data_IF_210573668369
#
_entry.id   IF_210573668369
#
_cell.length_a   1.000
_cell.length_b   1.000
_cell.length_c   1.000
_cell.angle_alpha   90.00
_cell.angle_beta   90.00
_cell.angle_gamma   90.00
#
_symmetry.space_group_name_H-M   'P 1'
#
loop_
_entity.id
_entity.type
_entity.pdbx_description
1 polymer ?
#
# COMPACT_ATOMS: atom_id res chain seq x y z
N UNK A 1 2.59 -11.70 -3.69
CA UNK A 1 2.47 -9.78 -3.93
C UNK A 1 2.03 -9.78 -2.62
N UNK A 2 2.10 -8.42 -1.77
CA UNK A 2 1.82 -7.85 -0.48
C UNK A 2 1.97 -6.39 -0.57
N UNK A 3 0.89 -5.70 0.43
CA UNK A 3 1.27 -4.51 0.64
C UNK A 3 0.23 -3.76 1.31
N UNK A 4 -0.28 -2.61 1.67
CA UNK A 4 -1.19 -2.29 2.39
C UNK A 4 -0.71 -0.61 1.58
N UNK A 5 -2.00 0.34 2.33
CA UNK A 5 -2.49 1.47 2.15
C UNK A 5 -1.67 2.46 2.55
N UNK A 6 -1.30 3.45 2.27
CA UNK A 6 -0.99 4.59 3.20
C UNK A 6 -1.21 5.12 4.12
N UNK A 7 -2.23 5.33 4.29
CA UNK A 7 -3.76 5.95 5.46
C UNK A 7 -4.32 4.99 5.98
N UNK A 8 -4.34 3.88 6.18
CA UNK A 8 -5.17 2.52 6.11
C UNK A 8 -6.61 3.66 7.15
N UNK A 9 -5.62 4.00 8.14
CA UNK A 9 -6.98 4.22 9.37
C UNK A 9 -7.94 5.78 9.02
N UNK A 10 -7.89 6.37 7.52
CA UNK A 10 -8.62 6.78 7.28
C UNK A 10 -9.97 6.35 6.44
N UNK A 11 -9.89 5.05 7.04
CA UNK A 11 -11.52 4.52 6.92
C UNK A 11 -11.80 4.44 7.99
N UNK A 12 -11.14 4.35 9.10
CA UNK A 12 -11.67 3.69 10.46
C UNK A 12 -11.67 5.00 11.35
N UNK A 13 -11.18 6.32 10.71
CA UNK A 13 -11.62 7.61 11.20
C UNK A 13 -13.25 7.66 10.91
N UNK A 14 -13.57 7.62 9.91
CA UNK A 14 -15.43 7.39 9.90
C UNK A 14 -16.20 6.69 10.76
N UNK A 15 -15.56 5.26 11.38
CA UNK A 15 -16.77 4.75 12.28
C UNK A 15 -16.84 5.65 13.44
N UNK A 16 -15.38 5.78 13.74
CA UNK A 16 -14.87 6.63 15.08
C UNK A 16 -15.18 7.46 15.39
N UNK A 17 -15.80 8.63 14.35
CA UNK A 17 -16.07 10.05 14.24
C UNK A 17 -17.90 9.62 14.65
N UNK A 18 -18.42 8.64 13.90
CA UNK A 18 -19.47 8.38 13.96
C UNK A 18 -20.48 7.91 15.66
N UNK A 19 -19.08 7.07 15.89
CA UNK A 19 -19.12 6.91 17.87
C UNK A 19 -18.80 8.28 18.77
N UNK A 20 -18.75 9.40 18.42
CA UNK A 20 -18.39 10.53 19.15
C UNK A 20 -16.93 10.60 19.73
N UNK A 21 -16.09 9.50 18.63
CA UNK A 21 -14.54 9.62 19.06
C UNK A 21 -13.91 10.28 18.40
N UNK A 22 -13.39 11.48 19.08
CA UNK A 22 -12.22 12.22 18.07
C UNK A 22 -11.29 12.03 19.47
N UNK A 23 -10.31 11.17 18.60
CA UNK A 23 -8.61 10.52 18.87
C UNK A 23 -8.08 11.36 18.28
N UNK A 24 -6.28 11.98 18.65
CA UNK A 24 -5.24 12.57 18.45
C UNK A 24 -5.06 11.84 17.29
N UNK A 25 -4.23 12.90 16.44
CA UNK A 25 -3.44 11.94 15.13
C UNK A 25 -2.68 11.02 15.69
N UNK A 26 -1.48 10.79 16.46
CA UNK A 26 -0.73 9.94 17.67
C UNK A 26 -1.08 8.63 17.16
N UNK A 27 -3.11 8.21 17.78
CA UNK A 27 -3.51 7.45 17.80
C UNK A 27 -3.22 6.93 16.51
N UNK A 28 -3.97 7.29 15.70
CA UNK A 28 -4.19 6.85 14.08
C UNK A 28 -2.88 6.38 13.28
N UNK A 29 -1.56 7.56 14.08
CA UNK A 29 -0.18 7.37 13.39
C UNK A 29 0.17 5.77 14.03
N UNK A 30 0.02 5.36 15.10
CA UNK A 30 0.26 3.90 15.54
C UNK A 30 -0.61 3.13 15.33
N UNK A 31 -2.17 3.21 14.98
CA UNK A 31 -2.72 2.21 14.55
C UNK A 31 -2.60 1.52 13.63
N UNK A 32 -2.44 2.80 11.81
CA UNK A 32 -1.09 2.59 11.14
C UNK A 32 0.16 1.71 11.08
N UNK A 33 0.43 1.65 11.96
CA UNK A 33 1.87 1.32 12.29
C UNK A 33 1.84 -0.14 12.42
N UNK A 34 1.22 -0.81 13.89
CA UNK A 34 0.68 -1.65 14.37
C UNK A 34 -0.46 -2.47 13.51
N UNK A 35 -1.27 -2.17 13.14
CA UNK A 35 -2.23 -2.90 12.29
C UNK A 35 -1.74 -3.28 11.13
N UNK A 36 -1.30 -2.04 10.13
CA UNK A 36 -0.80 -2.46 8.85
C UNK A 36 0.67 -2.55 8.31
N UNK A 37 1.17 -1.54 8.80
CA UNK A 37 2.53 -1.30 8.08
C UNK A 37 3.75 -2.29 8.83
N UNK A 38 3.80 -2.50 10.23
CA UNK A 38 4.37 -3.58 10.62
C UNK A 38 3.98 -5.13 10.48
N UNK A 39 2.82 -5.25 10.20
CA UNK A 39 2.32 -6.51 10.01
C UNK A 39 2.93 -6.81 8.62
N UNK A 40 2.60 -6.24 7.65
CA UNK A 40 3.19 -6.27 6.45
C UNK A 40 5.04 -6.14 6.26
N UNK A 41 5.59 -5.21 7.09
CA UNK A 41 6.85 -5.77 6.99
C UNK A 41 7.47 -6.71 7.45
N UNK A 42 6.75 -7.29 8.68
CA UNK A 42 7.35 -8.46 9.24
C UNK A 42 6.49 -9.74 8.45
N UNK A 43 5.39 -9.97 8.11
CA UNK A 43 5.19 -11.09 6.42
C UNK A 43 5.84 -10.73 5.59
N UNK A 44 6.47 -9.49 5.08
CA UNK A 44 7.71 -9.63 3.66
C UNK A 44 8.51 -10.00 4.23
N UNK A 45 9.37 -9.66 5.46
CA UNK A 45 10.55 -10.30 6.06
C UNK A 45 11.00 -11.65 5.73
N UNK A 46 9.86 -12.27 6.73
CA UNK A 46 9.57 -13.39 7.24
C UNK A 46 9.36 -14.65 5.28
N UNK A 47 8.65 -13.74 4.52
CA UNK A 47 8.33 -14.56 3.11
C UNK A 47 10.05 -14.56 2.64
N UNK A 48 11.11 -13.56 2.27
CA UNK A 48 12.04 -13.40 2.34
C UNK A 48 13.20 -14.34 2.80
N UNK A 49 13.03 -14.42 3.90
CA UNK A 49 13.92 -14.96 4.74
C UNK A 49 13.60 -16.83 4.90
N UNK A 50 12.26 -17.26 4.27
CA UNK A 50 12.27 -18.66 3.48
C UNK A 50 12.24 -18.67 2.20
N UNK A 51 12.96 -17.59 1.05
CA UNK A 51 13.26 -17.54 0.09
C UNK A 51 12.02 -17.89 -0.90
N UNK A 52 11.21 -17.47 -0.31
CA UNK A 52 9.75 -16.76 -1.03
C UNK A 52 10.13 -15.59 -2.07
N UNK A 53 9.69 -15.66 -3.21
CA UNK A 53 9.56 -14.55 -4.23
C UNK A 53 8.53 -13.75 -3.51
N UNK A 54 9.44 -12.51 -3.50
CA UNK A 54 8.25 -11.52 -2.42
C UNK A 54 8.60 -10.17 -3.09
N UNK A 55 7.59 -9.76 -3.68
CA UNK A 55 6.69 -7.81 -3.80
C UNK A 55 6.58 -7.26 -2.88
N UNK A 56 6.78 -6.67 -2.04
CA UNK A 56 6.19 -5.28 -0.53
C UNK A 56 5.86 -4.32 -1.78
N UNK A 57 4.41 -3.70 -1.85
CA UNK A 57 4.15 -2.17 -1.86
C UNK A 57 3.27 -1.80 -0.88
N UNK A 58 3.41 -0.31 -1.34
CA UNK A 58 2.56 0.68 -0.12
C UNK A 58 1.89 1.77 -1.10
N UNK A 59 0.33 1.71 -1.11
CA UNK A 59 -0.25 2.36 -2.37
C UNK A 59 -0.58 3.91 -1.47
N UNK A 60 -0.28 4.74 -1.91
CA UNK A 60 -0.34 6.13 -2.08
C UNK A 60 -1.35 6.78 -2.71
N UNK A 61 -2.60 6.77 -3.40
CA UNK A 61 -3.52 7.08 -4.17
C UNK A 61 -4.49 7.86 -3.55
N UNK A 62 -4.31 9.19 -3.57
CA UNK A 62 -5.05 10.17 -2.51
C UNK A 62 -6.56 10.94 -4.25
N UNK A 63 -7.05 10.32 -4.56
CA UNK A 63 -7.71 10.47 -5.78
C UNK A 63 -8.79 11.22 -5.55
N UNK A 64 -9.07 12.35 -5.94
CA UNK A 64 -10.55 12.99 -5.58
C UNK A 64 -11.64 12.43 -5.93
N UNK A 65 -12.03 11.13 -7.17
CA UNK A 65 -13.20 10.75 -7.14
C UNK A 65 -13.13 9.76 -5.98
N UNK A 66 -12.34 9.37 -5.73
CA UNK A 66 -12.22 8.20 -4.07
C UNK A 66 -12.47 8.72 -2.85
N UNK A 67 -12.31 9.73 -2.44
CA UNK A 67 -11.49 10.43 -1.50
C UNK A 67 -13.29 10.23 -0.72
N UNK A 68 -13.07 10.01 1.17
CA UNK A 68 -13.97 9.86 1.74
C UNK A 68 -14.46 11.05 2.20
N UNK A 69 -13.54 11.67 2.68
CA UNK A 69 -13.18 13.28 3.36
C UNK A 69 -12.06 13.67 2.97
N UNK A 70 -11.36 14.77 3.41
CA UNK A 70 -10.28 16.20 2.44
C UNK A 70 -9.08 15.13 3.10
N UNK A 71 -8.92 14.41 3.76
CA UNK A 71 -7.76 13.89 4.35
C UNK A 71 -7.90 12.26 4.76
N UNK A 72 -8.81 11.67 4.38
CA UNK A 72 -8.57 10.45 4.07
C UNK A 72 -7.70 9.49 3.83
N UNK A 73 -7.06 10.14 2.45
CA UNK A 73 -5.89 9.94 1.89
C UNK A 73 -5.83 8.53 1.14
N UNK A 74 -4.97 7.89 0.96
CA UNK A 74 -4.96 5.95 1.14
C UNK A 74 -5.46 5.55 1.39
N UNK A 75 -7.24 5.35 1.97
CA UNK A 75 -8.10 4.79 2.91
C UNK A 75 -7.73 3.11 2.66
N UNK A 76 -8.11 2.69 4.02
CA UNK A 76 -8.55 0.72 3.63
C UNK A 76 -9.59 0.65 2.96
N UNK A 77 -8.67 0.02 1.78
CA UNK A 77 -9.43 -0.81 0.67
C UNK A 77 -9.37 0.49 -0.73
N UNK A 78 -8.93 1.20 -0.65
CA UNK A 78 -8.94 2.59 -1.87
C UNK A 78 -8.47 1.61 -2.72
N UNK A 79 -7.32 0.62 -2.49
CA UNK A 79 -6.59 0.06 -3.49
C UNK A 79 -7.55 -0.72 -4.33
N UNK A 80 -8.65 -1.63 -3.65
CA UNK A 80 -9.55 -1.87 -4.84
C UNK A 80 -9.84 -1.39 -5.67
N UNK A 81 -10.05 0.00 -5.85
CA UNK A 81 -10.69 0.20 -7.21
C UNK A 81 -9.26 0.25 -8.12
N UNK A 82 -8.51 0.36 -8.03
CA UNK A 82 -7.29 0.32 -8.97
C UNK A 82 -7.11 -1.13 -9.24
N UNK A 83 -6.87 -2.18 -8.45
CA UNK A 83 -7.14 -3.68 -8.71
C UNK A 83 -8.05 -4.07 -9.82
N UNK A 84 -9.44 -4.00 -9.53
CA UNK A 84 -10.66 -4.10 -10.41
C UNK A 84 -11.14 -3.16 -11.36
N UNK A 85 -10.66 -2.06 -11.29
CA UNK A 85 -10.88 -1.07 -12.27
C UNK A 85 -12.04 -0.71 -12.08
N UNK A 86 -12.57 0.03 -11.15
CA UNK A 86 -14.21 0.26 -10.68
C UNK A 86 -14.09 1.80 -9.96
N UNK A 87 -13.05 2.31 -10.03
CA UNK A 87 -13.30 3.86 -9.34
C UNK A 87 -14.59 4.59 -9.60
N UNK A 88 -14.47 4.85 -10.83
CA UNK A 88 -15.54 5.63 -11.85
C UNK A 88 -17.04 5.45 -11.37
N UNK A 89 -17.74 3.09 -11.51
CA UNK A 89 -18.56 3.11 -11.33
C UNK A 89 -19.10 3.20 -9.40
N UNK A 90 -17.88 2.52 -8.57
CA UNK A 90 -18.68 2.97 -7.27
C UNK A 90 -18.54 4.19 -6.86
N UNK A 91 -18.12 5.27 -7.25
CA UNK A 91 -18.10 7.07 -6.79
C UNK A 91 -18.95 7.63 -7.56
N UNK A 92 -19.11 6.93 -8.90
CA UNK A 92 -20.08 7.86 -9.87
C UNK A 92 -19.67 9.46 -10.43
N UNK A 93 -18.02 8.68 -9.95
CA UNK A 93 -17.38 10.76 -10.38
C UNK A 93 -16.38 9.92 -11.40
N UNK A 94 -15.95 11.24 -12.43
CA UNK A 94 -14.55 10.56 -13.72
C UNK A 94 -13.53 10.31 -13.17
N UNK A 95 -12.55 9.63 -13.69
CA UNK A 95 -11.10 9.11 -13.36
C UNK A 95 -10.31 10.69 -13.87
N UNK A 96 -9.01 10.79 -13.11
CA UNK A 96 -8.73 11.64 -13.80
C UNK A 96 -7.45 10.94 -14.64
N UNK A 97 -6.92 11.44 -15.66
CA UNK A 97 -5.85 10.88 -16.61
C UNK A 97 -4.52 9.96 -16.01
N UNK A 98 -3.91 10.54 -14.84
CA UNK A 98 -2.85 9.82 -13.94
C UNK A 98 -3.73 8.56 -13.14
N UNK A 99 -4.91 8.43 -12.82
CA UNK A 99 -5.36 7.54 -12.28
C UNK A 99 -5.74 6.58 -13.68
N UNK A 100 -6.11 6.96 -14.10
CA UNK A 100 -6.13 5.81 -14.78
C UNK A 100 -4.74 4.95 -15.58
N UNK A 101 -3.81 5.74 -16.05
CA UNK A 101 -2.59 5.23 -15.65
C UNK A 101 -2.43 4.25 -14.40
N UNK A 102 -1.80 5.00 -13.87
CA UNK A 102 -1.70 4.15 -12.46
C UNK A 102 -2.11 2.63 -12.20
N UNK A 103 -4.06 2.69 -13.05
CA UNK A 103 -4.91 1.46 -12.70
C UNK A 103 -4.23 0.61 -13.92
N UNK A 104 -3.81 1.05 -15.06
CA UNK A 104 -3.05 0.35 -15.26
C UNK A 104 -2.28 -0.36 -15.65
N UNK A 105 -1.33 0.27 -14.85
CA UNK A 105 0.03 -0.51 -14.43
C UNK A 105 -0.17 -1.54 -12.94
N UNK A 106 -1.20 -1.16 -12.11
CA UNK A 106 -1.20 -1.86 -11.27
C UNK A 106 -2.16 -3.01 -11.64
N UNK A 107 -3.29 -2.99 -12.13
CA UNK A 107 -3.38 -4.48 -12.95
C UNK A 107 -2.83 -4.90 -14.10
N UNK A 108 -2.28 -4.63 -14.73
CA UNK A 108 -0.81 -5.38 -15.15
C UNK A 108 -0.22 -5.66 -14.06
N UNK A 109 -0.06 -5.35 -12.98
CA UNK A 109 0.88 -5.86 -11.89
C UNK A 109 0.52 -7.39 -11.51
N UNK A 110 -0.60 -7.26 -11.16
CA UNK A 110 -1.64 -8.36 -10.64
C UNK A 110 -2.08 -9.27 -11.70
N UNK A 111 -2.17 -8.77 -12.99
CA UNK A 111 -2.53 -10.14 -13.84
C UNK A 111 -1.18 -10.96 -13.87
N UNK A 112 0.15 -10.07 -14.39
CA UNK A 112 1.44 -10.91 -14.57
C UNK A 112 1.74 -11.43 -12.60
N UNK A 113 1.65 -10.83 -11.89
CA UNK A 113 2.03 -12.32 -10.70
C UNK A 113 0.77 -13.64 -10.37
N UNK A 114 -0.38 -13.17 -10.74
CA UNK A 114 -0.84 -14.07 -11.04
C UNK A 114 -1.16 -15.20 -11.89
N UNK A 115 -0.28 -14.77 -13.43
CA UNK A 115 0.24 -15.53 -14.31
C UNK A 115 1.28 -16.06 -14.00
N UNK A 116 2.53 -15.97 -13.46
CA UNK A 116 3.87 -16.40 -13.23
C UNK A 116 3.43 -15.60 -11.52
N UNK A 117 3.89 -16.24 -10.55
CA UNK A 117 3.76 -15.66 -9.16
C UNK A 117 5.36 -15.34 -8.91
N UNK A 118 5.92 -16.12 -9.80
CA UNK A 118 7.55 -16.35 -9.02
C UNK A 118 8.84 -15.59 -9.89
N UNK A 119 8.34 -15.10 -11.58
CA UNK A 119 8.99 -14.21 -12.37
C UNK A 119 8.19 -12.86 -13.53
N UNK A 120 6.54 -13.23 -12.90
CA UNK A 120 5.73 -12.16 -13.73
C UNK A 120 6.25 -11.18 -13.54
N UNK A 121 6.21 -10.33 -12.04
CA UNK A 121 6.32 -9.19 -11.61
C UNK A 121 8.02 -8.92 -12.44
N UNK A 122 8.94 -9.54 -12.32
CA UNK A 122 10.10 -8.73 -12.72
C UNK A 122 10.63 -9.09 -13.99
N UNK A 123 10.15 -9.67 -15.02
CA UNK A 123 10.10 -10.45 -15.97
C UNK A 123 8.88 -9.42 -17.29
N UNK A 124 8.05 -9.30 -16.75
CA UNK A 124 6.87 -8.97 -17.46
C UNK A 124 6.42 -7.11 -17.18
N UNK A 125 6.39 -6.56 -15.84
CA UNK A 125 6.42 -5.81 -15.16
C UNK A 125 7.77 -4.78 -14.74
N UNK A 126 8.64 -5.60 -14.36
CA UNK A 126 10.10 -5.00 -14.32
C UNK A 126 10.32 -4.74 -12.96
N UNK A 127 9.03 -5.31 -12.13
CA UNK A 127 9.20 -4.46 -10.42
C UNK A 127 10.58 -5.43 -9.65
N UNK A 128 11.28 -5.26 -9.23
CA UNK A 128 12.39 -5.43 -7.99
C UNK A 128 11.84 -6.36 -7.40
N UNK A 129 12.12 -7.83 -7.02
CA UNK A 129 12.05 -8.52 -5.82
C UNK A 129 12.13 -7.30 -4.45
N UNK A 130 11.36 -7.78 -3.63
CA UNK A 130 11.82 -7.18 -2.40
C UNK A 130 13.12 -7.35 -1.96
N UNK A 131 13.60 -6.84 -1.36
CA UNK A 131 15.10 -6.67 -0.29
C UNK A 131 15.12 -5.29 0.37
N UNK A 132 14.72 -6.06 2.05
CA UNK A 132 14.22 -4.84 2.97
C UNK A 132 15.50 -3.92 2.68
N UNK A 133 16.69 -3.94 2.61
CA UNK A 133 18.59 -3.45 2.86
C UNK A 133 17.96 -2.44 1.82
N UNK A 134 17.27 -2.66 0.59
CA UNK A 134 17.51 -1.79 -0.67
C UNK A 134 16.12 -1.28 -1.07
N UNK A 135 16.42 -0.35 -2.16
CA UNK A 135 14.92 0.17 -2.67
C UNK A 135 14.55 -0.59 -3.46
N UNK A 136 13.51 -1.28 -2.71
CA UNK A 136 12.85 -2.35 -3.72
C UNK A 136 11.58 -2.47 -3.16
N UNK A 137 10.46 -1.15 -1.93
CA UNK A 137 9.75 -1.24 -1.45
C UNK A 137 8.74 -0.58 -2.73
N UNK A 138 7.67 -0.84 -3.39
CA UNK A 138 7.42 -0.29 -4.46
C UNK A 138 6.41 1.05 -4.09
N UNK A 139 6.21 1.72 -4.14
CA UNK A 139 5.29 3.11 -4.13
C UNK A 139 4.41 3.14 -5.08
N UNK A 140 3.23 2.82 -4.86
CA UNK A 140 2.67 3.03 -6.19
C UNK A 140 1.58 4.34 -5.86
N UNK A 141 1.69 5.23 -6.98
CA UNK A 141 0.53 6.46 -6.78
C UNK A 141 1.11 7.64 -5.73
N UNK A 142 2.27 7.51 -6.15
CA UNK A 142 2.95 8.16 -4.66
C UNK A 142 2.96 10.05 -5.49
N UNK A 143 2.73 10.54 -3.95
CA UNK A 143 1.99 12.47 -4.84
C UNK A 143 1.01 12.39 -6.04
N UNK A 144 0.10 10.76 -6.42
CA UNK A 144 -0.69 11.08 -7.76
C UNK A 144 0.02 10.72 -8.92
N UNK A 145 1.50 9.84 -8.79
CA UNK A 145 2.19 9.92 -9.59
C UNK A 145 1.69 8.38 -10.39
N UNK A 146 1.35 8.51 -11.97
CA UNK A 146 1.14 6.88 -12.05
C UNK A 146 2.08 6.13 -12.31
N UNK A 147 3.91 6.50 -12.23
CA UNK A 147 4.51 5.53 -11.96
C UNK A 147 5.21 5.10 -11.05
N UNK A 148 5.14 3.69 -10.70
CA UNK A 148 6.00 3.06 -9.25
C UNK A 148 6.82 3.95 -9.29
N UNK A 149 7.09 4.43 -7.92
CA UNK A 149 8.45 5.00 -7.11
C UNK A 149 9.06 3.63 -6.40
N UNK A 150 10.68 3.58 -6.22
CA UNK A 150 11.36 2.85 -5.50
C UNK A 150 12.11 3.03 -4.43
N UNK A 151 11.69 2.99 -3.15
CA UNK A 151 12.31 3.60 -1.82
C UNK A 151 12.98 1.94 -1.69
N UNK A 152 13.86 2.15 -0.07
CA UNK A 152 13.90 1.44 1.11
C UNK A 152 12.57 1.22 2.01
N UNK A 153 12.44 0.33 2.71
CA UNK A 153 11.92 -0.04 3.54
C UNK A 153 11.74 0.62 4.59
N UNK A 154 12.55 0.89 5.32
CA UNK A 154 13.04 1.51 6.65
C UNK A 154 12.71 3.23 6.33
N UNK A 155 11.72 3.04 5.05
CA UNK A 155 11.52 4.84 5.04
C UNK A 155 10.05 4.62 5.57
N UNK A 156 9.40 3.72 5.78
CA UNK A 156 8.15 3.04 6.36
C UNK A 156 7.89 2.86 7.68
N UNK A 157 9.21 1.46 7.40
CA UNK A 157 9.10 0.61 8.98
C UNK A 157 10.23 1.07 9.96
N UNK A 158 10.72 1.69 10.08
CA UNK A 158 11.54 2.77 11.12
C UNK A 158 11.43 2.20 12.93
N UNK A 159 10.19 2.67 12.92
CA UNK A 159 8.89 2.46 13.92
C UNK A 159 8.33 1.12 14.12
N UNK A 160 8.69 0.35 13.44
CA UNK A 160 8.09 -1.14 13.61
C UNK A 160 9.01 -1.70 14.84
N UNK A 161 9.96 -1.14 15.41
CA UNK A 161 10.64 -1.99 16.23
C UNK A 161 9.74 -1.81 17.99
N UNK A 162 9.19 -0.54 17.67
CA UNK A 162 8.67 -0.46 19.07
C UNK A 162 6.62 -1.22 19.40
N UNK A 163 6.55 -2.45 18.54
CA UNK A 163 5.53 -3.20 18.66
C UNK A 163 5.93 -4.55 18.24
N UNK A 164 6.99 -4.90 17.62
CA UNK A 164 7.28 -6.10 17.16
C UNK A 164 8.93 -6.65 17.76
N UNK A 165 9.26 -6.86 19.18
CA UNK A 165 10.55 -7.23 19.30
C UNK A 165 11.44 -8.60 18.31
N UNK A 166 10.42 -9.21 17.12
CA UNK A 166 11.05 -9.67 16.41
C UNK A 166 11.68 -8.84 15.32
N UNK A 167 11.01 -7.99 15.06
CA UNK A 167 12.46 -6.30 13.98
C UNK A 167 13.15 -6.38 14.76
N UNK A 168 13.82 -6.51 16.18
CA UNK A 168 15.22 -5.90 16.77
C UNK A 168 16.12 -6.43 16.01
N UNK A 169 15.61 -8.07 15.28
CA UNK A 169 16.81 -8.97 15.13
C UNK A 169 17.35 -8.80 13.82
N UNK A 170 16.15 -8.51 12.80
CA UNK A 170 16.21 -8.32 11.47
C UNK A 170 16.99 -6.91 10.64
#
# INVERSE_FOLDING_TARGET
MLGNNHNEAGYYKVPAYGQGKILNQSVWDDFNLESFTCATALEAAQRVARGVPTWRYRHHGDWDNTKLYPTSGAYHGVDLHMIFGASADVSGLPEVAAQTEAKGHIRKAYAAFAADPVHGLTKQVGWPAYKPNKNTLIELSLNNNPQPVYSKASTYDAECAQFLDTYKAM
#
